data_IF_923604298936
#
_entry.id   IF_923604298936
#
_cell.length_a   1.000
_cell.length_b   1.000
_cell.length_c   1.000
_cell.angle_alpha   90.00
_cell.angle_beta   90.00
_cell.angle_gamma   90.00
#
_symmetry.space_group_name_H-M   'P 1'
#
loop_
_entity.id
_entity.type
_entity.pdbx_description
1 polymer ?
#
# COMPACT_ATOMS: atom_id res chain seq x y z
N UNK A 1 4.03 19.81 1.56
CA UNK A 1 3.95 18.31 1.11
C UNK A 1 3.08 18.25 0.37
N UNK A 2 2.89 17.09 -0.93
CA UNK A 2 2.06 16.81 -1.61
C UNK A 2 1.81 15.11 -1.56
N UNK A 3 0.54 14.47 -0.88
CA UNK A 3 0.17 13.13 -0.81
C UNK A 3 -1.21 13.09 -1.61
N UNK A 4 -0.53 11.37 -1.95
CA UNK A 4 -1.92 10.48 -2.68
C UNK A 4 -2.44 9.53 -1.64
N UNK A 5 -3.48 9.50 -1.45
CA UNK A 5 -3.75 8.04 -0.55
C UNK A 5 -5.42 7.42 -2.11
N UNK A 6 -4.52 5.94 -1.77
CA UNK A 6 -5.35 5.20 -2.44
C UNK A 6 -6.40 4.17 -1.65
N UNK A 7 -7.24 4.20 -1.54
CA UNK A 7 -8.24 3.44 -0.77
C UNK A 7 -9.46 2.50 -1.49
N UNK A 8 -9.08 0.93 -1.18
CA UNK A 8 -9.93 0.15 -1.99
C UNK A 8 -11.33 0.20 -1.21
N UNK A 9 -12.50 0.38 -2.09
CA UNK A 9 -13.89 0.83 -1.16
C UNK A 9 -13.72 -0.75 -0.33
N UNK A 10 -13.40 -1.85 -0.91
CA UNK A 10 -14.08 -3.59 0.12
C UNK A 10 -13.42 -3.22 1.59
N UNK A 11 -12.23 -2.41 1.75
CA UNK A 11 -12.29 -1.66 2.96
C UNK A 11 -13.14 -0.81 3.18
N UNK A 12 -13.84 -1.27 4.47
CA UNK A 12 -15.18 -0.41 5.23
C UNK A 12 -14.38 0.67 5.67
N UNK A 13 -15.28 1.76 5.27
CA UNK A 13 -14.94 3.32 5.89
C UNK A 13 -14.86 4.37 4.90
N UNK A 14 -14.80 5.73 5.00
CA UNK A 14 -14.94 6.60 4.25
C UNK A 14 -13.40 7.39 3.81
N UNK A 15 -12.56 6.96 2.75
CA UNK A 15 -11.69 8.02 2.59
C UNK A 15 -11.35 8.90 3.29
N UNK A 16 -10.19 9.14 3.88
CA UNK A 16 -9.43 10.22 4.90
C UNK A 16 -9.49 11.53 3.71
N UNK A 17 -10.44 12.73 4.24
CA UNK A 17 -10.25 13.92 3.70
C UNK A 17 -9.03 14.56 4.18
N UNK A 18 -7.67 14.73 4.12
CA UNK A 18 -6.52 15.28 4.89
C UNK A 18 -6.18 16.41 3.78
N UNK A 19 -5.49 17.59 4.93
CA UNK A 19 -5.11 18.87 4.05
C UNK A 19 -3.92 18.30 3.37
N UNK A 20 -3.83 18.90 2.48
CA UNK A 20 -2.43 18.66 1.04
C UNK A 20 -2.57 16.78 0.77
N UNK A 21 -3.17 16.38 0.77
CA UNK A 21 -3.85 14.49 0.12
C UNK A 21 -4.63 14.64 -0.54
N UNK A 22 -4.41 14.37 -2.37
CA UNK A 22 -5.81 13.67 -2.39
C UNK A 22 -5.96 12.39 -2.22
N UNK A 23 -7.48 12.26 -1.94
CA UNK A 23 -8.01 10.74 -1.82
C UNK A 23 -8.47 10.17 -2.98
N UNK A 24 -8.32 8.99 -3.41
CA UNK A 24 -8.74 8.33 -4.72
C UNK A 24 -9.28 7.26 -4.19
N UNK A 25 -10.63 6.94 -4.26
CA UNK A 25 -11.35 5.89 -3.63
C UNK A 25 -11.27 4.73 -5.30
N UNK A 26 -10.98 3.81 -5.10
CA UNK A 26 -11.04 2.22 -5.94
C UNK A 26 -11.83 1.50 -5.75
N UNK A 27 -12.76 1.35 -7.19
CA UNK A 27 -13.81 0.40 -7.12
C UNK A 27 -13.17 -1.18 -7.60
N UNK A 28 -13.93 -2.06 -7.43
CA UNK A 28 -13.04 -3.29 -7.38
C UNK A 28 -13.26 -3.46 -8.50
N UNK A 29 -13.87 -2.79 -9.46
CA UNK A 29 -14.23 -2.68 -10.92
C UNK A 29 -13.46 -2.48 -11.70
N UNK A 30 -12.32 -1.16 -11.11
CA UNK A 30 -11.44 -0.70 -11.77
C UNK A 30 -10.35 -1.04 -12.01
N UNK A 31 -9.68 -1.37 -13.27
CA UNK A 31 -8.34 -1.45 -13.58
C UNK A 31 -7.04 -1.29 -13.04
N UNK A 32 -6.04 -1.49 -12.41
CA UNK A 32 -5.14 -1.54 -11.71
C UNK A 32 -4.45 -0.02 -12.77
N UNK A 33 -4.19 -0.16 -14.33
CA UNK A 33 -3.79 0.48 -15.03
C UNK A 33 -4.54 1.82 -15.03
N UNK A 34 -5.93 2.08 -14.94
CA UNK A 34 -6.67 3.06 -14.64
C UNK A 34 -6.25 3.73 -13.27
N UNK A 35 -6.38 3.29 -12.21
CA UNK A 35 -5.50 3.85 -11.11
C UNK A 35 -3.96 3.99 -10.83
N UNK A 36 -3.38 3.65 -11.32
CA UNK A 36 -2.35 4.42 -11.44
C UNK A 36 -1.96 5.45 -12.67
N UNK A 37 -3.04 5.53 -13.38
CA UNK A 37 -2.91 6.66 -14.30
C UNK A 37 -3.82 7.96 -13.58
N UNK A 38 -4.84 7.42 -12.48
CA UNK A 38 -4.69 8.97 -11.60
C UNK A 38 -3.81 9.17 -10.74
N UNK A 39 -2.74 8.30 -10.48
CA UNK A 39 -1.43 8.73 -9.34
C UNK A 39 -0.68 9.43 -10.71
N UNK A 40 -0.73 9.37 -11.36
CA UNK A 40 0.35 9.66 -12.59
C UNK A 40 -0.15 11.19 -12.98
N UNK A 41 -1.85 11.75 -12.78
CA UNK A 41 -2.99 12.47 -13.03
C UNK A 41 -1.93 13.55 -12.01
N UNK A 42 -2.38 13.01 -10.98
CA UNK A 42 -1.76 13.60 -9.62
C UNK A 42 -0.65 14.55 -9.78
N UNK A 43 0.44 13.77 -10.20
CA UNK A 43 1.94 14.04 -10.06
C UNK A 43 2.10 14.64 -11.01
N UNK A 44 1.41 15.03 -12.90
CA UNK A 44 1.09 15.98 -13.37
C UNK A 44 0.22 17.09 -13.14
N UNK A 45 -0.29 17.11 -12.64
CA UNK A 45 -1.21 18.27 -11.34
C UNK A 45 -0.62 19.44 -10.53
N UNK A 46 0.10 18.36 -9.84
CA UNK A 46 0.75 18.88 -8.64
C UNK A 46 2.34 18.70 -8.48
N UNK A 47 3.09 18.27 -9.06
CA UNK A 47 4.52 17.84 -8.90
C UNK A 47 4.88 16.59 -8.02
N UNK A 48 5.98 16.05 -7.58
CA UNK A 48 6.39 15.20 -6.99
C UNK A 48 5.49 14.89 -5.98
N UNK A 49 4.72 13.61 -5.69
CA UNK A 49 4.25 12.90 -4.23
C UNK A 49 5.37 12.87 -3.89
N UNK A 50 5.09 13.31 -2.68
CA UNK A 50 5.81 12.33 -1.53
C UNK A 50 5.45 11.38 -0.91
N UNK A 51 4.58 11.43 -0.61
CA UNK A 51 3.69 9.92 -0.07
C UNK A 51 2.82 9.35 -0.97
N UNK A 52 2.42 8.03 -1.29
CA UNK A 52 1.53 7.35 -1.85
C UNK A 52 0.70 6.22 -0.57
N UNK A 53 -0.06 6.90 -0.06
CA UNK A 53 -0.54 5.91 0.78
C UNK A 53 -1.54 4.38 -0.02
N UNK A 54 -1.60 3.37 0.44
CA UNK A 54 -2.45 2.10 0.04
C UNK A 54 -3.32 1.72 1.12
N UNK A 55 -4.53 1.57 1.30
CA UNK A 55 -5.37 1.55 2.12
C UNK A 55 -6.05 0.42 1.20
N UNK A 56 -5.85 -0.55 1.64
CA UNK A 56 -6.62 -2.02 0.94
C UNK A 56 -6.47 -3.56 1.93
N UNK A 57 -6.96 -4.34 1.61
CA UNK A 57 -7.26 -6.10 2.24
C UNK A 57 -5.84 -6.24 1.81
N UNK A 58 -5.06 -6.90 2.49
CA UNK A 58 -3.85 -8.39 2.10
C UNK A 58 -4.45 -9.80 2.14
N UNK A 59 -3.69 -9.99 1.13
CA UNK A 59 -4.29 -11.78 0.23
C UNK A 59 -3.42 -12.69 1.67
N UNK A 60 -4.03 -13.81 2.07
CA UNK A 60 -3.77 -14.40 2.98
C UNK A 60 -4.15 -15.39 2.31
N UNK A 61 -3.06 -16.79 3.08
CA UNK A 61 -3.37 -18.26 2.34
C UNK A 61 -4.75 -18.83 3.48
N UNK A 62 -5.36 -18.80 2.69
CA UNK A 62 -6.89 -19.48 3.57
C UNK A 62 -6.53 -21.12 4.49
N UNK A 63 -5.55 -21.45 4.32
CA UNK A 63 -5.18 -23.01 4.70
C UNK A 63 -4.36 -22.69 5.57
N UNK A 64 -3.46 -21.94 5.98
CA UNK A 64 -2.83 -21.49 7.26
C UNK A 64 -2.69 -19.98 7.58
N UNK A 65 -3.37 -19.15 7.19
CA UNK A 65 -3.69 -17.63 7.34
C UNK A 65 -2.52 -16.95 7.25
N UNK A 66 -1.36 -17.06 6.60
CA UNK A 66 -0.11 -16.45 6.28
C UNK A 66 -0.40 -15.16 4.87
N UNK A 67 0.05 -14.34 5.46
CA UNK A 67 0.08 -13.30 4.19
C UNK A 67 1.10 -13.35 3.47
N UNK A 68 1.59 -11.93 2.66
CA UNK A 68 2.34 -11.89 1.49
C UNK A 68 2.16 -12.40 -0.02
N UNK A 69 0.81 -12.31 0.33
CA UNK A 69 0.14 -13.49 -1.21
C UNK A 69 -0.44 -12.20 -2.35
N UNK A 70 -0.02 -10.83 -1.84
CA UNK A 70 -0.23 -9.69 -2.72
C UNK A 70 -1.40 -8.68 -1.91
N UNK A 71 -2.00 -7.98 -2.47
CA UNK A 71 -2.76 -6.42 -2.21
C UNK A 71 -4.46 -6.51 -2.81
N UNK A 72 -5.33 -6.61 -2.40
CA UNK A 72 -6.25 -6.77 -2.44
C UNK A 72 -6.69 -4.95 -3.40
N UNK A 73 -6.18 -4.16 -4.16
CA UNK A 73 -6.00 -2.94 -4.62
C UNK A 73 -7.07 -3.26 -6.08
N UNK A 74 -7.90 -2.61 -6.50
CA UNK A 74 -8.24 -2.92 -7.57
C UNK A 74 -8.83 -3.76 -7.96
N UNK A 75 -9.48 -4.06 -9.38
CA UNK A 75 -10.09 -5.37 -9.59
C UNK A 75 -8.71 -6.48 -10.19
N UNK A 76 -7.33 -5.86 -10.72
CA UNK A 76 -6.58 -7.15 -10.88
C UNK A 76 -6.23 -7.09 -9.56
N UNK A 77 -6.11 -6.49 -8.54
CA UNK A 77 -5.21 -7.02 -7.50
C UNK A 77 -3.92 -6.62 -7.74
N UNK A 78 -2.77 -6.72 -6.75
CA UNK A 78 -1.18 -6.45 -6.68
C UNK A 78 -1.00 -7.80 -6.75
N UNK A 79 0.23 -8.60 -7.48
CA UNK A 79 0.65 -9.43 -7.20
C UNK A 79 2.60 -9.17 -7.94
N UNK A 80 3.32 -10.44 -7.25
CA UNK A 80 4.54 -10.09 -8.31
C UNK A 80 4.10 -10.60 -9.65
N UNK A 81 3.09 -11.22 -10.20
CA UNK A 81 3.39 -11.71 -11.89
C UNK A 81 2.56 -10.13 -12.88
N UNK A 82 1.67 -9.48 -11.92
CA UNK A 82 1.43 -8.12 -12.54
C UNK A 82 2.41 -6.76 -11.82
N UNK A 83 3.22 -6.77 -11.10
CA UNK A 83 3.94 -5.70 -10.48
C UNK A 83 4.43 -5.06 -11.36
N UNK A 84 5.14 -5.36 -12.74
CA UNK A 84 6.11 -4.43 -13.92
C UNK A 84 4.73 -3.53 -14.42
N UNK A 85 3.66 -3.44 -13.79
CA UNK A 85 2.68 -2.19 -14.39
C UNK A 85 3.13 -1.01 -13.50
N UNK A 86 3.35 -1.32 -12.44
CA UNK A 86 3.68 0.14 -11.27
C UNK A 86 5.24 0.81 -11.74
N UNK A 87 5.63 0.15 -12.99
CA UNK A 87 6.56 1.48 -13.67
C UNK A 87 5.87 2.50 -14.24
N UNK A 88 4.46 2.36 -14.40
CA UNK A 88 3.43 4.02 -14.85
C UNK A 88 3.71 5.09 -13.90
N UNK A 89 4.29 4.69 -12.59
CA UNK A 89 4.74 5.53 -11.87
C UNK A 89 5.76 5.70 -11.46
N UNK A 90 7.33 5.33 -12.21
CA UNK A 90 8.50 5.34 -11.95
C UNK A 90 8.70 6.75 -11.90
N UNK A 91 8.95 7.02 -10.63
CA UNK A 91 9.67 8.47 -10.68
C UNK A 91 9.38 9.55 -9.85
N UNK A 92 7.80 9.31 -9.99
CA UNK A 92 6.47 10.18 -9.70
C UNK A 92 6.06 10.32 -8.08
N UNK A 93 6.49 9.05 -7.56
CA UNK A 93 6.10 8.87 -6.06
C UNK A 93 7.95 8.78 -5.11
N UNK A 94 7.99 9.89 -3.89
CA UNK A 94 9.09 9.61 -3.27
C UNK A 94 9.31 7.97 -2.10
N UNK A 95 7.73 8.27 -1.27
CA UNK A 95 7.57 6.82 -0.46
C UNK A 95 6.14 5.80 -0.72
N UNK A 96 6.21 4.90 -0.67
CA UNK A 96 4.79 4.15 -0.45
C UNK A 96 4.22 3.17 0.29
N UNK A 97 3.56 4.30 1.53
CA UNK A 97 2.76 3.39 2.78
C UNK A 97 2.20 2.32 2.58
N UNK A 98 1.66 0.78 2.49
CA UNK A 98 1.25 0.05 2.43
C UNK A 98 0.52 -0.49 3.90
N UNK A 99 -1.08 -0.01 3.84
CA UNK A 99 -1.61 0.00 5.11
C UNK A 99 -2.75 -1.59 4.55
N UNK A 100 -1.93 -2.19 4.91
CA UNK A 100 -2.68 -4.07 4.42
C UNK A 100 -2.14 -4.94 5.26
N UNK A 101 -3.00 -5.55 5.56
CA UNK A 101 -2.27 -6.71 6.46
C UNK A 101 -1.37 -7.69 5.91
N UNK A 102 -0.66 -7.79 6.64
CA UNK A 102 0.69 -8.97 6.28
C UNK A 102 0.96 -8.75 4.70
N UNK A 103 1.18 -7.56 4.39
CA UNK A 103 1.69 -7.16 3.24
C UNK A 103 3.25 -7.52 2.95
N UNK A 104 4.05 -7.78 4.19
CA UNK A 104 5.35 -7.86 4.14
C UNK A 104 5.66 -9.59 4.80
N UNK A 105 4.87 -10.09 4.64
CA UNK A 105 4.88 -11.07 5.41
C UNK A 105 5.31 -12.43 4.49
N UNK A 106 5.90 -13.14 4.85
CA UNK A 106 5.94 -14.58 3.89
C UNK A 106 5.63 -15.56 4.28
N UNK A 107 5.18 -16.53 3.23
CA UNK A 107 4.77 -17.86 3.77
C UNK A 107 5.79 -18.79 2.69
N UNK A 108 6.46 -19.75 3.63
CA UNK A 108 7.14 -20.59 3.14
C UNK A 108 7.03 -21.90 2.87
N UNK A 109 5.42 -21.59 3.05
CA UNK A 109 4.69 -23.51 2.27
C UNK A 109 4.44 -23.04 1.01
N UNK A 110 3.65 -21.47 0.40
CA UNK A 110 3.24 -20.82 -0.68
C UNK A 110 4.31 -21.73 -1.91
N UNK A 111 3.59 -21.62 -3.06
CA UNK A 111 4.56 -21.78 -4.13
C UNK A 111 5.74 -20.92 -4.17
N UNK A 112 6.58 -20.83 -5.41
CA UNK A 112 7.75 -19.65 -5.01
C UNK A 112 7.33 -18.47 -5.65
N UNK A 113 6.46 -18.00 -6.42
CA UNK A 113 5.95 -17.34 -7.07
C UNK A 113 4.51 -16.59 -6.18
N UNK A 114 4.12 -16.51 -5.17
CA UNK A 114 3.26 -16.33 -4.12
C UNK A 114 3.88 -16.24 -2.83
N UNK A 115 3.03 -15.70 -1.73
CA UNK A 115 3.21 -15.74 -0.43
C UNK A 115 4.81 -15.19 -0.42
N UNK A 116 5.32 -14.23 -0.85
CA UNK A 116 6.44 -14.03 -1.02
C UNK A 116 5.99 -12.27 -1.06
N UNK A 117 5.46 -11.53 -0.02
CA UNK A 117 5.22 -10.33 0.45
C UNK A 117 6.55 -9.31 0.37
N UNK A 118 7.51 -9.90 0.96
CA UNK A 118 8.98 -9.33 0.90
C UNK A 118 9.54 -9.18 -0.44
N UNK A 119 9.10 -10.19 -1.28
CA UNK A 119 9.71 -10.00 -2.59
C UNK A 119 8.82 -8.77 -3.73
N UNK A 120 7.24 -9.06 -3.39
CA UNK A 120 6.51 -7.99 -4.19
C UNK A 120 6.89 -6.45 -3.44
N UNK A 121 7.24 -6.21 -2.18
CA UNK A 121 7.95 -4.51 -1.78
C UNK A 121 8.57 -4.40 -2.68
N UNK A 122 10.07 -5.97 -2.86
CA UNK A 122 11.35 -5.60 -3.03
C UNK A 122 11.06 -4.85 -4.67
N UNK A 123 10.52 -5.76 -5.41
CA UNK A 123 9.89 -5.59 -6.61
C UNK A 123 9.29 -4.07 -7.14
N UNK A 124 7.93 -4.03 -6.54
CA UNK A 124 7.01 -2.53 -6.35
C UNK A 124 8.38 -1.63 -6.22
N UNK A 125 9.46 -1.35 -4.98
CA UNK A 125 10.22 -0.71 -5.03
C UNK A 125 10.90 -0.47 -6.29
N UNK A 126 11.82 -1.25 -6.62
CA UNK A 126 12.55 -1.38 -7.75
C UNK A 126 11.61 -0.74 -9.37
N UNK A 127 10.41 -1.47 -9.39
CA UNK A 127 9.56 -0.37 -10.23
C UNK A 127 9.38 0.88 -10.52
N UNK A 128 8.98 1.11 -8.91
CA UNK A 128 8.77 2.55 -9.14
C UNK A 128 9.41 3.53 -8.76
N UNK A 129 10.67 3.13 -7.96
CA UNK A 129 11.90 4.00 -7.99
C UNK A 129 11.21 4.19 -6.57
N UNK A 130 10.61 3.80 -5.65
CA UNK A 130 10.12 4.46 -4.94
C UNK A 130 10.35 4.03 -3.06
N UNK A 131 10.49 4.62 -2.13
CA UNK A 131 10.87 3.82 -0.95
C UNK A 131 9.63 2.91 -0.70
N UNK A 132 9.28 1.87 -0.03
CA UNK A 132 7.75 0.94 -0.10
C UNK A 132 8.28 0.70 1.30
N UNK A 133 7.45 0.95 2.40
CA UNK A 133 6.73 0.81 3.55
C UNK A 133 5.83 -0.29 3.92
N UNK A 134 6.01 -1.37 4.52
CA UNK A 134 5.01 -2.27 4.38
C UNK A 134 5.24 -2.90 5.85
N UNK A 135 4.15 -3.20 6.77
CA UNK A 135 4.06 -4.09 8.13
C UNK A 135 4.26 -6.03 7.24
N UNK A 136 4.48 -6.81 8.50
CA UNK A 136 4.45 -8.36 8.46
C UNK A 136 3.61 -8.76 9.19
N UNK A 137 2.55 -7.75 9.99
CA UNK A 137 1.53 -8.54 10.40
C UNK A 137 0.39 -7.67 10.16
N UNK A 138 -1.04 -8.36 10.55
CA UNK A 138 -2.89 -7.89 10.39
C UNK A 138 -2.49 -6.43 11.14
N UNK A 139 -3.32 -5.27 10.50
CA UNK A 139 -3.19 -3.80 10.46
C UNK A 139 -4.65 -3.70 11.14
N UNK A 140 -5.12 -2.99 12.32
CA UNK A 140 -6.22 -2.74 12.60
C UNK A 140 -5.97 -1.36 12.23
N UNK A 141 -7.66 -0.83 11.82
CA UNK A 141 -8.26 0.56 11.96
C UNK A 141 -9.47 0.77 12.80
N UNK A 142 -9.40 2.34 12.66
CA UNK A 142 -10.51 2.66 13.26
C UNK A 142 -11.48 3.60 12.13
N UNK A 143 -13.16 2.78 12.41
CA UNK A 143 -13.44 3.97 11.61
C UNK A 143 -14.45 4.64 12.20
N UNK A 144 -14.37 4.66 14.01
CA UNK A 144 -15.17 5.23 14.68
C UNK A 144 -15.37 6.87 13.91
N UNK A 145 -16.58 7.13 14.62
CA UNK A 145 -17.41 8.87 14.65
C UNK A 145 -16.45 9.97 15.02
N UNK A 146 -15.50 10.40 14.86
CA UNK A 146 -15.17 11.73 15.31
C UNK A 146 -15.91 12.76 14.88
N UNK A 147 -16.33 13.80 15.79
CA UNK A 147 -17.34 14.95 15.14
C UNK A 147 -16.67 15.79 14.28
N UNK A 148 -15.75 15.39 13.31
CA UNK A 148 -14.91 16.02 12.44
C UNK A 148 -14.65 15.11 11.33
N UNK A 149 -14.50 13.91 11.75
CA UNK A 149 -14.35 12.73 10.63
C UNK A 149 -14.94 11.90 10.46
N UNK A 150 -16.50 11.71 9.79
CA UNK A 150 -17.71 10.73 9.71
C UNK A 150 -17.09 9.70 9.04
N UNK A 151 -16.77 8.14 10.06
CA UNK A 151 -16.25 7.24 9.47
C UNK A 151 -15.15 6.91 8.64
N UNK A 152 -14.26 8.13 8.41
CA UNK A 152 -12.85 7.93 7.95
C UNK A 152 -12.39 7.23 8.92
N UNK A 153 -11.67 6.39 7.64
CA UNK A 153 -10.33 4.85 7.98
C UNK A 153 -9.31 5.57 8.96
N UNK A 154 -8.65 5.07 10.21
CA UNK A 154 -7.92 5.83 10.62
C UNK A 154 -7.00 4.50 11.00
N UNK A 155 -5.69 4.05 10.19
CA UNK A 155 -5.19 2.96 10.51
C UNK A 155 -3.91 3.08 11.87
N UNK A 156 -3.87 4.64 12.29
CA UNK A 156 -3.21 4.89 13.29
C UNK A 156 -1.58 4.71 13.29
N UNK A 157 -0.76 3.81 14.13
CA UNK A 157 0.95 3.74 13.75
C UNK A 157 0.61 1.66 13.03
N UNK A 158 1.73 1.48 12.42
CA UNK A 158 2.01 0.52 12.47
C UNK A 158 2.06 -0.53 13.62
N UNK A 159 0.86 -1.75 13.37
CA UNK A 159 1.36 -2.85 14.32
C UNK A 159 2.54 -3.53 13.92
N UNK A 160 3.34 -3.98 14.59
CA UNK A 160 4.45 -5.01 14.51
C UNK A 160 5.68 -4.50 14.10
N UNK A 161 6.35 -5.69 13.16
CA UNK A 161 7.49 -5.47 12.57
C UNK A 161 6.95 -4.67 11.07
N UNK A 162 7.76 -3.69 10.81
CA UNK A 162 7.62 -2.77 9.61
C UNK A 162 9.00 -2.62 8.95
N UNK A 163 8.97 -2.91 7.85
CA UNK A 163 10.28 -2.88 6.39
C UNK A 163 10.24 -1.78 5.72
N UNK A 164 11.28 -1.23 5.62
CA UNK A 164 11.12 -0.54 4.28
C UNK A 164 12.25 -1.07 3.11
N UNK A 165 11.48 -0.86 1.82
CA UNK A 165 12.39 -1.51 0.90
C UNK A 165 12.87 -0.83 -0.02
N UNK A 166 13.86 -0.49 0.10
CA UNK A 166 14.63 0.72 -1.32
C UNK A 166 14.33 0.00 -2.74
N UNK A 167 14.71 1.29 -4.15
CA UNK A 167 14.74 0.31 -4.71
C UNK A 167 15.70 -0.03 -5.31
N UNK A 168 17.30 -0.04 -5.04
CA UNK A 168 18.43 -0.27 -4.89
C UNK A 168 18.63 -1.99 -4.29
N UNK A 169 17.36 -2.18 -3.80
CA UNK A 169 17.28 -3.78 -3.09
C UNK A 169 17.39 -3.83 -1.33
N UNK A 170 18.21 -2.70 -0.92
CA UNK A 170 18.34 -2.58 0.42
C UNK A 170 17.24 -2.99 1.42
N UNK A 171 17.15 -3.77 2.63
CA UNK A 171 15.75 -3.70 3.45
C UNK A 171 15.83 -3.46 4.66
N UNK A 172 15.43 -2.68 5.58
CA UNK A 172 15.86 -2.07 6.70
C UNK A 172 14.49 -2.64 7.28
N UNK A 173 14.62 -3.14 8.52
CA UNK A 173 13.62 -3.57 9.74
C UNK A 173 13.54 -1.75 10.51
N UNK A 174 12.09 -1.15 10.32
CA UNK A 174 12.60 -0.14 10.88
C UNK A 174 11.23 -0.02 12.46
N UNK A 175 11.16 -1.50 13.12
CA UNK A 175 10.57 -1.64 14.31
C UNK A 175 11.83 -0.90 15.36
N UNK A 176 10.83 -0.66 16.43
CA UNK A 176 9.78 -0.31 16.42
C UNK A 176 9.72 1.04 15.46
N UNK A 177 8.22 1.15 15.11
CA UNK A 177 7.63 2.14 14.04
C UNK A 177 7.90 3.43 15.08
N UNK A 178 8.23 4.61 14.81
CA UNK A 178 8.01 5.94 15.28
C UNK A 178 7.43 6.88 13.87
N UNK A 179 6.13 6.75 14.31
CA UNK A 179 5.91 7.55 13.10
C UNK A 179 6.59 9.13 12.90
N UNK A 180 6.28 9.60 11.91
CA UNK A 180 7.12 11.07 11.81
C UNK A 180 5.60 11.67 12.31
N UNK A 181 6.10 12.31 13.30
CA UNK A 181 5.34 13.51 13.41
C UNK A 181 4.65 14.52 12.62
#
# INVERSE_FOLDING_TARGET
>A
MYSVLLHDERLSGNTPDLSDTTGLTVDEDDPIDTVLSWVGACHFMRGQIEDLAIMCHGYVNPQNGKGGHGLQLSKDGVFLSNINRWTKIQGKVKYIFIYACNAAEVDPAAPADQGDGRGLCRSMAAMTGANVIAPVRTQEYDTSIKPWRWREIDFGDFEGPVYSFLPNGTVTNLSPWVGSD
#
